data_IF_194615091126
#
_entry.id   IF_194615091126
#
_cell.length_a   1.000
_cell.length_b   1.000
_cell.length_c   1.000
_cell.angle_alpha   90.00
_cell.angle_beta   90.00
_cell.angle_gamma   90.00
#
_symmetry.space_group_name_H-M   'P 1'
#
loop_
_entity.id
_entity.type
_entity.pdbx_description
1 polymer ?
#
# COMPACT_ATOMS: atom_id res chain seq x y z
N UNK A 1 9.15 -17.10 -7.19
CA UNK A 1 8.65 -16.69 -8.24
C UNK A 1 9.18 -15.53 -9.21
N UNK A 2 9.54 -14.53 -8.81
CA UNK A 2 10.37 -13.78 -9.42
C UNK A 2 12.08 -14.62 -9.94
N UNK A 3 12.33 -15.22 -8.98
CA UNK A 3 13.91 -16.00 -9.43
C UNK A 3 13.61 -16.67 -11.19
N UNK A 4 12.42 -17.66 -10.93
CA UNK A 4 11.99 -18.25 -12.37
C UNK A 4 11.41 -17.37 -13.17
N UNK A 5 10.67 -16.43 -13.19
CA UNK A 5 10.72 -15.25 -14.34
C UNK A 5 11.78 -14.38 -14.58
N UNK A 6 12.36 -14.53 -13.89
CA UNK A 6 13.88 -13.45 -14.29
C UNK A 6 14.44 -13.96 -15.13
N UNK A 7 14.36 -15.49 -14.60
CA UNK A 7 15.46 -16.72 -16.06
C UNK A 7 15.10 -16.22 -16.85
N UNK A 8 14.07 -16.12 -17.51
CA UNK A 8 13.18 -16.11 -18.62
C UNK A 8 12.38 -15.12 -19.70
N UNK A 9 12.56 -14.79 -20.69
CA UNK A 9 12.12 -14.01 -21.59
C UNK A 9 10.61 -14.01 -21.51
N UNK A 10 9.91 -13.11 -20.47
CA UNK A 10 8.73 -13.03 -20.40
C UNK A 10 8.15 -11.83 -21.13
N UNK A 11 7.93 -11.90 -22.53
CA UNK A 11 7.50 -10.91 -23.63
C UNK A 11 6.57 -9.81 -23.34
N UNK A 12 5.09 -10.41 -22.67
CA UNK A 12 4.34 -10.25 -23.04
C UNK A 12 3.06 -10.73 -21.73
N UNK A 13 2.93 -9.63 -21.00
CA UNK A 13 1.81 -9.97 -19.67
C UNK A 13 0.51 -9.34 -19.65
N UNK A 14 -0.40 -10.19 -19.72
CA UNK A 14 -1.87 -9.60 -19.19
C UNK A 14 -2.65 -10.06 -18.13
N UNK A 15 -2.84 -9.03 -17.34
CA UNK A 15 -3.74 -9.64 -15.68
C UNK A 15 -4.70 -9.19 -15.77
N UNK A 16 -5.88 -10.25 -15.55
CA UNK A 16 -7.36 -10.09 -15.70
C UNK A 16 -7.68 -9.92 -14.03
N UNK A 17 -8.38 -9.03 -13.51
CA UNK A 17 -9.39 -8.36 -12.34
C UNK A 17 -10.01 -9.91 -12.55
N UNK A 18 -10.34 -9.34 -11.00
CA UNK A 18 -11.20 -11.01 -10.22
C UNK A 18 -12.41 -10.85 -11.00
N UNK A 19 -13.03 -9.81 -11.30
CA UNK A 19 -14.20 -9.91 -12.00
C UNK A 19 -14.27 -10.48 -13.37
N UNK A 20 -12.81 -9.99 -14.42
CA UNK A 20 -12.51 -10.79 -16.00
C UNK A 20 -12.41 -12.05 -15.89
N UNK A 21 -11.54 -12.52 -14.84
CA UNK A 21 -11.38 -13.69 -14.29
C UNK A 21 -12.67 -14.77 -14.09
N UNK A 22 -13.81 -14.44 -13.20
CA UNK A 22 -14.72 -14.84 -13.00
C UNK A 22 -15.43 -14.74 -14.50
N UNK A 23 -15.70 -13.92 -14.96
CA UNK A 23 -16.52 -14.29 -16.58
C UNK A 23 -15.76 -15.17 -17.35
N UNK A 24 -14.52 -15.10 -17.67
CA UNK A 24 -13.54 -15.46 -18.56
C UNK A 24 -13.66 -17.19 -17.93
N UNK A 25 -13.66 -17.97 -16.97
CA UNK A 25 -13.41 -19.25 -16.55
C UNK A 25 -14.50 -19.66 -15.48
N UNK A 26 -15.89 -18.90 -15.71
CA UNK A 26 -16.82 -19.21 -15.32
C UNK A 26 -17.07 -19.73 -13.37
N UNK A 27 -15.74 -18.75 -12.89
CA UNK A 27 -15.32 -18.89 -11.48
C UNK A 27 -16.18 -17.92 -10.38
N UNK A 28 -15.99 -18.36 -9.08
CA UNK A 28 -16.71 -17.31 -8.49
C UNK A 28 -15.24 -16.75 -7.29
N UNK A 29 -14.43 -16.51 -7.88
CA UNK A 29 -12.93 -16.27 -7.01
C UNK A 29 -12.50 -15.09 -6.74
N UNK A 30 -12.08 -14.66 -5.20
CA UNK A 30 -11.65 -13.17 -5.27
C UNK A 30 -10.19 -13.04 -5.94
N UNK A 31 -9.88 -13.74 -6.72
CA UNK A 31 -8.61 -13.59 -6.84
C UNK A 31 -8.19 -13.47 -8.58
N UNK A 32 -7.11 -12.30 -9.07
CA UNK A 32 -6.79 -11.55 -10.23
C UNK A 32 -6.00 -13.36 -10.89
N UNK A 33 -6.21 -13.35 -12.38
CA UNK A 33 -5.80 -14.15 -12.81
C UNK A 33 -4.19 -13.35 -13.65
N UNK A 34 -3.39 -14.05 -14.43
CA UNK A 34 -2.93 -13.33 -15.45
C UNK A 34 -2.34 -14.86 -16.63
N UNK A 35 -2.17 -14.10 -17.95
CA UNK A 35 -1.34 -15.00 -18.86
C UNK A 35 -0.40 -13.97 -19.59
N UNK A 36 0.69 -15.03 -20.02
CA UNK A 36 1.59 -14.67 -20.81
C UNK A 36 2.50 -15.09 -22.06
N UNK A 37 3.15 -14.60 -22.29
CA UNK A 37 4.17 -15.33 -23.02
C UNK A 37 5.63 -15.27 -22.99
N UNK A 38 6.28 -16.54 -22.68
CA UNK A 38 7.34 -16.96 -22.32
C UNK A 38 8.35 -17.17 -23.05
N UNK A 39 9.57 -17.19 -23.50
CA UNK A 39 10.23 -17.62 -24.35
C UNK A 39 11.49 -18.08 -23.05
N UNK A 40 12.05 -19.45 -24.20
CA UNK A 40 13.38 -20.19 -23.31
C UNK A 40 14.43 -19.44 -23.82
N UNK A 41 14.40 -18.13 -23.08
CA UNK A 41 16.07 -17.52 -23.28
C UNK A 41 16.21 -16.47 -22.16
N UNK A 42 16.94 -16.00 -22.54
CA UNK A 42 17.94 -14.73 -21.15
C UNK A 42 16.38 -13.81 -21.23
N UNK A 43 16.67 -13.44 -19.84
CA UNK A 43 15.44 -12.04 -19.83
C UNK A 43 16.21 -11.11 -19.80
N UNK A 44 15.55 -9.88 -21.07
CA UNK A 44 16.04 -8.69 -21.57
C UNK A 44 15.85 -7.60 -20.45
N UNK A 45 15.57 -7.71 -18.79
CA UNK A 45 15.20 -6.80 -18.15
C UNK A 45 14.04 -6.09 -18.14
N UNK A 46 13.44 -6.43 -18.70
CA UNK A 46 11.75 -5.75 -19.47
C UNK A 46 10.84 -6.30 -19.51
N UNK A 47 9.08 -6.48 -19.52
CA UNK A 47 8.37 -7.43 -19.86
C UNK A 47 7.44 -6.02 -20.37
N UNK A 48 6.69 -6.37 -21.68
CA UNK A 48 5.68 -5.60 -21.86
C UNK A 48 4.31 -6.17 -21.18
N UNK A 49 3.40 -5.30 -20.35
CA UNK A 49 2.45 -5.21 -19.61
C UNK A 49 1.41 -4.48 -20.19
N UNK A 50 0.23 -5.28 -20.42
CA UNK A 50 -1.00 -4.67 -20.89
C UNK A 50 -1.96 -3.38 -19.77
N UNK A 51 -1.86 -2.90 -19.96
CA UNK A 51 -2.57 -1.32 -19.30
C UNK A 51 -3.70 -0.98 -19.94
N UNK A 52 -4.37 -1.29 -19.03
CA UNK A 52 -6.00 -0.86 -19.57
C UNK A 52 -6.18 0.31 -19.94
N UNK A 53 -5.72 1.63 -19.21
CA UNK A 53 -5.94 3.03 -19.49
C UNK A 53 -5.46 3.87 -20.74
N UNK A 54 -4.55 3.38 -21.43
CA UNK A 54 -4.14 3.22 -22.69
C UNK A 54 -4.80 2.81 -23.72
N UNK A 55 -5.07 1.70 -23.16
CA UNK A 55 -5.61 0.13 -23.59
C UNK A 55 -3.99 -0.44 -25.00
N UNK A 56 -3.21 -0.57 -24.61
CA UNK A 56 -1.98 -0.82 -25.45
C UNK A 56 -0.89 -1.72 -24.03
N UNK A 57 0.21 -2.21 -24.84
CA UNK A 57 1.40 -2.91 -23.85
C UNK A 57 1.99 -1.67 -23.62
N UNK A 58 2.39 -1.59 -22.40
CA UNK A 58 3.62 -0.63 -21.46
C UNK A 58 4.85 -1.56 -21.30
N UNK A 59 6.04 -0.77 -21.84
CA UNK A 59 7.43 -1.73 -21.37
C UNK A 59 7.19 -1.29 -20.22
N UNK A 60 7.65 -2.36 -18.72
CA UNK A 60 7.70 -2.31 -17.71
C UNK A 60 9.56 -3.00 -17.52
N UNK A 61 10.13 -2.16 -16.36
CA UNK A 61 11.74 -2.84 -16.27
C UNK A 61 11.48 -3.59 -15.29
N UNK A 62 11.44 -4.65 -15.26
CA UNK A 62 11.79 -6.06 -14.34
C UNK A 62 13.16 -5.58 -13.27
N UNK A 63 12.65 -5.23 -11.83
CA UNK A 63 13.82 -4.96 -10.36
C UNK A 63 13.75 -6.45 -10.11
N UNK A 64 14.06 -6.83 -9.07
CA UNK A 64 14.53 -7.83 -7.92
C UNK A 64 13.53 -7.70 -6.98
N UNK A 65 13.24 -6.61 -6.33
CA UNK A 65 12.88 -6.20 -5.31
C UNK A 65 11.16 -5.20 -5.96
N UNK A 66 10.96 -5.22 -6.81
CA UNK A 66 9.74 -4.39 -6.88
C UNK A 66 8.48 -5.20 -7.81
N UNK A 67 7.58 -6.00 -7.01
CA UNK A 67 6.70 -6.67 -7.72
C UNK A 67 6.32 -6.01 -9.23
N UNK A 68 5.62 -6.64 -10.05
CA UNK A 68 4.81 -6.49 -11.25
C UNK A 68 3.77 -6.01 -10.74
N UNK A 69 3.36 -4.69 -11.05
CA UNK A 69 2.13 -4.04 -11.42
C UNK A 69 0.90 -5.02 -11.68
N UNK A 70 -0.22 -5.17 -11.13
CA UNK A 70 -1.02 -5.74 -11.86
C UNK A 70 -2.04 -5.07 -13.19
N UNK A 71 -1.88 -3.80 -13.03
CA UNK A 71 -2.35 -2.77 -14.04
C UNK A 71 -1.82 -1.55 -14.12
N UNK A 72 -2.15 -0.35 -15.10
CA UNK A 72 -1.98 0.71 -14.83
C UNK A 72 -0.72 1.21 -14.94
N UNK A 73 -0.17 0.37 -15.35
CA UNK A 73 1.60 0.75 -15.20
C UNK A 73 2.50 2.02 -16.07
N UNK A 74 1.57 2.70 -16.69
CA UNK A 74 1.91 4.20 -17.11
C UNK A 74 1.94 4.81 -15.89
N UNK A 75 0.57 4.65 -15.12
CA UNK A 75 0.95 5.44 -13.79
C UNK A 75 1.86 5.30 -13.14
N UNK A 76 1.81 3.78 -12.69
CA UNK A 76 2.71 3.21 -11.52
C UNK A 76 4.49 3.56 -11.97
N UNK A 77 4.86 3.54 -12.94
CA UNK A 77 6.04 4.13 -13.70
C UNK A 77 6.33 5.64 -13.15
N UNK A 78 5.07 6.45 -13.29
CA UNK A 78 5.84 7.78 -13.01
C UNK A 78 6.37 7.46 -10.97
N UNK A 79 5.19 6.79 -9.84
CA UNK A 79 5.30 6.23 -9.11
C UNK A 79 6.97 5.97 -8.79
N UNK A 80 7.24 5.01 -9.49
CA UNK A 80 9.06 4.46 -9.21
C UNK A 80 10.03 5.12 -9.67
N UNK A 81 9.48 6.45 -10.55
CA UNK A 81 10.62 7.29 -10.68
C UNK A 81 10.50 8.02 -9.54
N UNK A 82 9.96 8.68 -9.19
CA UNK A 82 10.17 9.45 -7.23
C UNK A 82 10.68 7.88 -6.93
N UNK A 83 10.38 7.02 -6.20
CA UNK A 83 10.75 5.98 -5.38
C UNK A 83 12.36 5.82 -5.47
N UNK A 84 12.86 5.51 -7.18
CA UNK A 84 14.03 5.74 -6.91
C UNK A 84 15.05 7.26 -6.92
N UNK A 85 14.28 8.18 -7.08
CA UNK A 85 14.72 9.51 -7.08
C UNK A 85 15.29 10.57 -5.19
N UNK A 86 13.95 9.35 -4.70
CA UNK A 86 13.96 9.94 -3.21
C UNK A 86 13.92 8.87 -2.33
N UNK A 87 14.09 7.74 -2.50
CA UNK A 87 14.02 6.65 -1.82
C UNK A 87 12.47 6.02 -1.11
N UNK A 88 12.42 4.35 -0.86
CA UNK A 88 10.39 4.01 -0.78
C UNK A 88 10.83 4.89 0.70
N UNK A 89 8.85 4.63 1.08
CA UNK A 89 8.87 4.71 2.20
C UNK A 89 8.99 3.44 3.45
N UNK A 90 9.29 4.17 4.30
CA UNK A 90 10.22 2.56 4.79
C UNK A 90 8.97 2.08 5.79
N UNK A 91 8.31 0.67 6.15
CA UNK A 91 6.99 0.54 6.33
C UNK A 91 7.43 -0.94 6.68
N UNK A 92 7.31 -1.18 8.30
CA UNK A 92 7.03 -2.36 8.87
C UNK A 92 5.82 -3.12 8.70
N UNK A 93 6.12 -4.55 8.56
CA UNK A 93 4.70 -5.09 8.68
C UNK A 93 5.27 -5.94 10.00
N UNK A 94 3.90 -5.76 10.80
CA UNK A 94 3.99 -6.49 11.88
C UNK A 94 4.05 -7.87 12.28
N UNK A 95 4.16 -8.51 13.40
CA UNK A 95 4.14 -9.84 13.59
C UNK A 95 3.54 -10.08 14.84
N UNK A 96 2.73 -11.83 14.95
CA UNK A 96 2.07 -12.03 16.11
C UNK A 96 3.02 -12.14 17.58
N UNK A 97 2.36 -11.54 18.26
CA UNK A 97 3.40 -12.03 20.04
C UNK A 97 4.03 -12.66 19.96
N UNK A 98 4.72 -12.64 20.40
CA UNK A 98 5.83 -14.48 21.12
C UNK A 98 4.88 -15.38 21.64
N UNK A 99 5.81 -16.30 21.25
CA UNK A 99 4.34 -17.93 22.37
C UNK A 99 4.62 -17.36 23.90
N UNK A 100 3.31 -17.45 24.27
CA UNK A 100 3.12 -17.21 25.99
C UNK A 100 2.53 -15.95 26.45
N UNK A 101 2.78 -15.05 25.13
CA UNK A 101 2.07 -13.67 25.58
C UNK A 101 0.70 -13.85 25.51
N UNK A 102 -0.01 -13.39 26.75
CA UNK A 102 -1.54 -13.91 26.43
C UNK A 102 -2.61 -12.17 26.43
N UNK A 103 -3.25 -12.32 25.53
CA UNK A 103 -3.98 -10.92 25.06
C UNK A 103 -5.64 -11.14 25.65
N UNK A 104 -6.49 -9.94 26.04
CA UNK A 104 -7.57 -9.62 26.39
C UNK A 104 -8.13 -8.38 26.23
N UNK A 105 -9.76 -8.34 25.86
CA UNK A 105 -10.54 -7.37 25.74
C UNK A 105 -10.25 -6.25 26.55
N UNK A 106 -10.35 -6.63 27.75
CA UNK A 106 -10.48 -5.28 28.84
C UNK A 106 -9.08 -5.30 29.59
N UNK A 107 -8.70 -4.18 30.33
CA UNK A 107 -8.02 -4.21 30.88
C UNK A 107 -7.90 -4.55 32.58
N UNK A 108 -6.81 -5.17 33.12
CA UNK A 108 -7.11 -5.65 34.46
C UNK A 108 -5.38 -5.20 35.07
N UNK A 109 -5.46 -5.49 36.34
CA UNK A 109 -3.67 -5.11 36.82
C UNK A 109 -2.74 -6.37 36.20
N UNK A 110 -3.40 -7.63 35.79
CA UNK A 110 -2.04 -8.66 35.53
C UNK A 110 -2.04 -7.82 34.04
N UNK A 111 -2.66 -7.33 33.22
CA UNK A 111 -2.61 -6.67 31.88
C UNK A 111 -2.61 -5.23 31.57
N UNK A 112 -1.71 -5.19 32.15
CA UNK A 112 -1.76 -3.22 32.02
C UNK A 112 -1.44 -2.72 30.53
N UNK A 113 -0.55 -3.24 29.73
CA UNK A 113 -0.26 -2.87 28.53
C UNK A 113 -0.97 -2.61 27.22
N UNK A 114 -1.43 -1.27 27.33
CA UNK A 114 -2.40 -1.37 25.90
C UNK A 114 -2.02 -1.37 24.77
N UNK A 115 -2.02 -2.62 23.47
CA UNK A 115 -1.63 -2.31 22.12
C UNK A 115 -3.23 -2.42 21.25
N UNK A 116 -2.58 -2.05 20.14
CA UNK A 116 -3.91 -2.07 18.75
C UNK A 116 -3.37 -2.87 17.96
N UNK A 117 -4.97 -3.92 18.27
CA UNK A 117 -5.12 -5.42 17.08
C UNK A 117 -5.04 -5.42 15.38
N UNK A 118 -5.72 -3.74 15.01
CA UNK A 118 -5.83 -3.04 14.04
C UNK A 118 -6.63 -1.74 13.69
N UNK A 119 -6.89 -0.95 13.01
CA UNK A 119 -7.45 0.09 12.69
C UNK A 119 -8.79 0.02 11.92
N UNK A 120 -9.57 0.85 12.13
CA UNK A 120 -10.65 0.42 10.97
C UNK A 120 -11.38 2.18 10.98
N UNK A 121 -11.85 2.49 10.04
CA UNK A 121 -12.49 3.58 9.89
C UNK A 121 -13.86 3.56 10.40
N UNK A 122 -14.25 4.63 11.41
CA UNK A 122 -15.51 4.82 11.48
C UNK A 122 -16.57 5.65 10.69
N UNK A 123 -17.25 6.26 10.79
CA UNK A 123 -18.49 6.83 10.02
C UNK A 123 -17.63 7.88 9.53
N UNK A 124 -16.86 8.51 9.89
CA UNK A 124 -16.49 9.77 9.45
C UNK A 124 -14.91 9.65 8.77
N UNK A 125 -14.91 8.13 8.24
CA UNK A 125 -13.48 8.30 7.39
C UNK A 125 -12.29 8.02 8.34
N UNK A 126 -12.44 8.73 9.70
CA UNK A 126 -11.41 8.39 10.33
C UNK A 126 -10.83 7.49 11.15
N UNK A 127 -9.44 7.15 10.89
CA UNK A 127 -8.72 6.07 11.43
C UNK A 127 -9.57 5.74 13.36
N UNK A 128 -9.41 4.77 13.26
CA UNK A 128 -10.22 3.82 14.55
C UNK A 128 -9.71 2.67 15.65
N UNK A 129 -9.29 3.04 16.94
CA UNK A 129 -7.69 1.74 16.81
C UNK A 129 -8.82 1.23 17.80
N UNK A 130 -8.66 -0.26 17.50
CA UNK A 130 -9.33 -1.70 17.95
C UNK A 130 -8.22 -1.93 19.00
N UNK A 131 -8.82 -1.58 20.56
CA UNK A 131 -7.43 -1.96 21.39
C UNK A 131 -7.62 -3.11 22.42
N UNK A 132 -6.51 -3.87 22.61
CA UNK A 132 -5.95 -4.98 23.38
C UNK A 132 -5.92 -4.75 24.89
N UNK A 133 -5.32 -5.63 25.28
CA UNK A 133 -4.43 -5.61 26.81
C UNK A 133 -3.65 -6.62 26.95
N UNK A 134 -2.07 -6.38 26.96
CA UNK A 134 -1.13 -7.54 27.27
C UNK A 134 -0.71 -7.88 28.48
N UNK A 135 -0.28 -8.71 29.21
CA UNK A 135 0.52 -9.08 30.27
C UNK A 135 2.21 -8.34 29.95
N UNK A 136 2.36 -8.57 28.91
CA UNK A 136 3.94 -8.24 28.53
C UNK A 136 3.85 -7.22 27.84
N UNK A 137 4.94 -5.98 27.40
CA UNK A 137 4.99 -5.11 26.94
C UNK A 137 5.32 -6.08 25.19
N UNK A 138 4.78 -5.13 24.34
CA UNK A 138 4.92 -5.43 22.77
C UNK A 138 5.28 -4.55 22.42
N UNK A 139 6.25 -4.95 20.85
CA UNK A 139 6.97 -4.09 20.32
C UNK A 139 6.11 -3.28 19.60
N UNK A 140 6.62 -1.98 19.61
CA UNK A 140 6.63 -0.39 19.26
C UNK A 140 5.84 0.09 20.16
N UNK A 141 5.84 -0.43 21.62
CA UNK A 141 5.49 0.91 23.03
C UNK A 141 6.28 1.35 23.06
N UNK A 142 5.88 2.58 23.69
CA UNK A 142 6.81 3.79 23.97
C UNK A 142 7.65 4.59 22.70
N UNK A 143 6.66 4.41 21.35
CA UNK A 143 7.46 4.51 20.42
C UNK A 143 6.59 5.15 19.25
N UNK A 144 7.13 6.05 19.69
CA UNK A 144 6.07 7.38 18.09
C UNK A 144 5.99 6.65 16.91
N UNK A 145 4.73 6.72 16.35
CA UNK A 145 4.28 5.81 14.74
C UNK A 145 3.49 6.31 14.56
N UNK A 146 3.60 5.72 13.05
CA UNK A 146 2.00 5.97 12.66
C UNK A 146 1.80 4.38 12.16
N UNK A 147 0.59 3.83 12.06
CA UNK A 147 -0.24 2.84 11.92
C UNK A 147 -1.15 2.55 11.41
N UNK A 148 -1.07 1.72 9.97
CA UNK A 148 -1.71 1.05 9.17
C UNK A 148 -2.51 0.08 9.64
N UNK A 149 -4.41 -0.38 9.16
CA UNK A 149 -4.47 -1.77 9.37
C UNK A 149 -4.18 -2.29 8.08
N UNK A 150 -4.07 -3.65 7.98
CA UNK A 150 -4.00 -4.45 6.74
C UNK A 150 -5.48 -4.51 6.18
N UNK A 151 -6.66 -4.21 6.39
CA UNK A 151 -7.77 -4.24 5.66
C UNK A 151 -7.65 -2.93 5.36
N UNK A 152 -7.37 -1.69 5.93
CA UNK A 152 -7.75 -0.37 5.62
C UNK A 152 -6.54 0.33 5.09
N UNK A 153 -6.94 0.80 3.55
CA UNK A 153 -5.92 1.43 2.17
C UNK A 153 -6.10 2.88 3.03
N UNK A 154 -4.72 3.15 3.26
CA UNK A 154 -4.58 4.51 3.59
C UNK A 154 -5.36 5.05 4.93
N UNK A 155 -5.22 6.22 5.22
CA UNK A 155 -6.27 7.04 6.54
C UNK A 155 -5.30 6.19 7.78
N UNK A 156 -3.84 6.74 7.83
CA UNK A 156 -3.21 6.03 8.92
C UNK A 156 -3.81 6.59 10.38
N UNK A 157 -3.59 5.95 11.36
CA UNK A 157 -3.38 6.40 12.58
C UNK A 157 -1.87 6.91 12.99
N UNK A 158 -2.20 8.21 14.06
CA UNK A 158 -1.00 8.34 14.24
C UNK A 158 -0.95 8.57 16.00
N UNK A 159 -0.13 7.28 16.50
CA UNK A 159 0.45 7.50 17.62
C UNK A 159 1.54 7.98 18.31
N UNK A 160 1.07 9.78 18.71
CA UNK A 160 2.38 10.88 18.68
C UNK A 160 3.19 10.24 20.16
N UNK A 161 2.41 9.60 21.30
CA UNK A 161 3.21 9.93 22.56
C UNK A 161 4.03 8.15 22.13
N UNK A 162 3.95 6.89 21.45
CA UNK A 162 3.94 5.84 21.69
C UNK A 162 2.94 5.02 22.48
N UNK A 163 2.08 5.42 23.00
CA UNK A 163 1.08 4.72 23.99
C UNK A 163 0.68 3.50 23.82
N UNK A 164 0.80 3.06 22.74
CA UNK A 164 0.18 1.53 22.22
C UNK A 164 1.62 0.49 21.51
N UNK A 165 1.45 -0.48 22.13
CA UNK A 165 2.30 -1.64 21.69
C UNK A 165 1.32 -2.43 20.36
N UNK A 166 1.78 -3.52 19.69
CA UNK A 166 1.07 -3.99 18.49
C UNK A 166 0.89 -5.36 18.83
N UNK A 167 -0.52 -5.82 18.95
CA UNK A 167 -0.64 -7.00 19.44
C UNK A 167 -0.99 -8.21 18.18
N UNK A 168 -0.80 -7.86 16.98
CA UNK A 168 -1.02 -8.64 15.87
C UNK A 168 -0.60 -8.26 14.74
N UNK A 169 -0.53 -9.42 13.72
CA UNK A 169 0.15 -8.89 12.59
C UNK A 169 -0.61 -8.11 11.51
N UNK A 170 -1.77 -8.00 11.41
CA UNK A 170 -2.93 -7.03 10.56
C UNK A 170 -2.73 -5.33 10.36
N UNK A 171 -1.54 -5.34 10.89
CA UNK A 171 -0.54 -3.62 10.86
C UNK A 171 -0.18 -3.26 9.95
N UNK A 172 0.89 -2.28 9.64
CA UNK A 172 1.62 -1.76 8.96
C UNK A 172 2.10 -0.39 10.04
N UNK A 173 3.50 -0.33 10.14
CA UNK A 173 4.30 0.70 11.23
C UNK A 173 5.09 1.23 10.39
N UNK A 174 5.50 2.88 10.46
CA UNK A 174 6.01 3.32 9.88
C UNK A 174 6.37 4.22 11.10
N UNK A 175 8.21 4.28 11.61
CA UNK A 175 8.66 4.70 12.88
C UNK A 175 9.58 5.52 12.40
N UNK A 176 10.73 5.96 13.40
CA UNK A 176 11.83 7.18 13.26
C UNK A 176 11.66 8.41 12.05
N UNK A 177 10.32 8.94 12.37
CA UNK A 177 9.46 10.46 12.03
C UNK A 177 9.59 11.06 12.69
N UNK A 178 9.47 12.31 12.50
CA UNK A 178 8.79 13.81 13.53
C UNK A 178 7.51 13.53 13.28
N UNK A 179 6.98 14.26 14.43
CA UNK A 179 5.74 14.50 13.73
C UNK A 179 5.32 14.95 12.86
N UNK A 180 5.64 16.14 12.68
CA UNK A 180 5.48 16.66 11.33
C UNK A 180 5.85 15.89 9.83
N UNK A 181 6.57 15.13 9.58
CA UNK A 181 6.79 14.37 8.93
C UNK A 181 5.51 13.26 8.96
N UNK A 182 5.47 13.04 10.18
CA UNK A 182 4.59 11.64 10.39
C UNK A 182 2.63 12.31 9.92
N UNK A 183 2.55 13.38 10.03
CA UNK A 183 1.25 14.45 9.62
C UNK A 183 1.35 14.35 7.99
N UNK A 184 2.43 15.04 7.26
CA UNK A 184 3.14 14.60 5.87
C UNK A 184 2.80 13.39 5.10
N UNK A 185 3.41 12.56 6.40
CA UNK A 185 2.92 11.43 5.23
C UNK A 185 1.99 10.49 5.59
N UNK A 186 0.59 11.01 6.87
CA UNK A 186 -0.52 10.35 6.74
C UNK A 186 -0.89 11.13 5.49
N UNK A 187 -1.29 12.72 5.41
CA UNK A 187 -1.82 12.98 4.45
C UNK A 187 -1.51 12.69 3.07
N UNK A 188 -0.68 12.31 2.52
CA UNK A 188 -0.14 11.62 1.58
C UNK A 188 -0.53 10.33 0.89
N UNK A 189 -0.31 9.50 2.27
CA UNK A 189 -1.31 7.85 2.50
C UNK A 189 -2.89 7.88 1.65
N UNK A 190 -3.34 9.04 2.44
CA UNK A 190 -4.93 9.22 2.36
C UNK A 190 -5.59 9.78 1.25
N UNK A 191 -4.61 10.32 0.05
CA UNK A 191 -4.82 10.88 -1.16
C UNK A 191 -5.55 10.15 -1.72
N UNK A 192 -6.31 10.18 -2.89
CA UNK A 192 -7.57 9.32 -4.30
C UNK A 192 -6.40 8.22 -4.86
N UNK A 193 -5.01 9.23 -5.30
CA UNK A 193 -4.06 8.89 -5.91
C UNK A 193 -3.02 7.41 -5.66
N UNK A 194 -2.64 7.65 -4.19
CA UNK A 194 -2.34 6.48 -3.07
C UNK A 194 -3.04 5.84 -3.15
N UNK A 195 -4.59 5.58 -2.63
CA UNK A 195 -5.42 4.78 -2.82
C UNK A 195 -5.39 3.88 -3.88
N UNK A 196 -5.58 4.84 -4.97
CA UNK A 196 -5.40 4.10 -6.18
C UNK A 196 -4.20 2.80 -6.61
N UNK A 197 -3.15 3.80 -6.20
CA UNK A 197 -1.67 2.77 -6.28
C UNK A 197 -2.43 1.75 -5.11
N UNK A 198 -2.29 1.17 -4.15
CA UNK A 198 -2.88 0.41 -3.27
C UNK A 198 -3.93 -0.66 -4.23
N UNK A 199 -4.39 -0.38 -4.03
CA UNK A 199 -5.47 -0.69 -5.03
C UNK A 199 -5.16 -1.49 -6.77
N UNK A 200 -4.32 -0.55 -7.31
CA UNK A 200 -3.83 -1.51 -8.26
C UNK A 200 -2.85 -1.89 -8.47
N UNK A 201 -2.12 -2.33 -7.33
CA UNK A 201 -0.56 -2.88 -6.98
C UNK A 201 -0.82 -4.12 -6.48
N UNK A 202 -1.90 -4.39 -4.97
CA UNK A 202 -2.20 -5.27 -4.25
C UNK A 202 -2.42 -6.77 -5.30
N UNK A 203 -2.20 -7.87 -5.17
CA UNK A 203 -2.93 -9.02 -5.35
C UNK A 203 -3.79 -9.60 -4.63
N UNK A 204 -4.09 -9.58 -3.22
CA UNK A 204 -5.34 -9.95 -2.38
C UNK A 204 -6.36 -8.54 -2.57
N UNK A 205 -7.47 -8.86 -3.22
CA UNK A 205 -8.69 -8.17 -3.12
C UNK A 205 -9.11 -7.02 -1.46
N UNK A 206 -8.67 -7.64 -0.36
CA UNK A 206 -9.04 -6.96 1.01
C UNK A 206 -7.88 -6.45 1.78
N UNK A 207 -7.02 -6.62 1.17
CA UNK A 207 -5.70 -6.56 2.22
C UNK A 207 -4.52 -5.51 1.43
N UNK A 208 -4.08 -4.91 2.43
CA UNK A 208 -2.90 -3.69 1.99
C UNK A 208 -1.62 -4.95 1.86
N UNK A 209 -0.87 -5.29 0.84
CA UNK A 209 0.33 -5.94 1.05
C UNK A 209 1.58 -5.58 1.41
N UNK A 210 2.59 -5.39 1.70
CA UNK A 210 4.12 -4.98 2.04
C UNK A 210 4.35 -4.75 0.86
N UNK A 211 4.40 -5.47 0.03
CA UNK A 211 5.33 -5.08 -1.53
C UNK A 211 4.61 -3.91 -2.27
N UNK A 212 2.95 -3.60 -1.80
CA UNK A 212 2.39 -2.13 -2.52
C UNK A 212 3.65 -0.93 -2.18
N UNK A 213 4.21 -0.88 -0.77
CA UNK A 213 4.87 -0.18 -0.89
C UNK A 213 6.24 0.27 -1.23
N UNK A 214 6.43 -0.76 -2.04
CA UNK A 214 7.69 -0.63 -3.44
C UNK A 214 7.59 0.49 -4.29
N UNK A 215 6.04 0.98 -4.48
CA UNK A 215 5.82 1.86 -4.81
C UNK A 215 5.79 3.34 -4.44
N UNK A 216 6.14 3.45 -3.17
CA UNK A 216 5.49 4.89 -2.55
C UNK A 216 6.71 5.08 -2.06
N UNK A 217 7.45 6.57 -2.42
CA UNK A 217 8.22 7.48 -2.34
C UNK A 217 8.28 7.37 -0.78
N UNK A 218 9.23 8.02 0.46
CA UNK A 218 9.01 8.95 1.25
C UNK A 218 8.90 9.95 0.95
N UNK A 219 7.54 10.51 0.89
CA UNK A 219 6.96 11.81 0.67
C UNK A 219 8.01 12.77 1.65
N UNK A 220 8.87 12.28 2.99
CA UNK A 220 9.25 13.26 3.86
C UNK A 220 11.02 13.78 3.25
N UNK A 221 10.81 13.31 2.29
CA UNK A 221 12.27 13.73 1.35
C UNK A 221 12.32 14.53 0.35
N UNK A 222 10.51 14.76 -0.43
CA UNK A 222 10.34 15.36 -1.16
C UNK A 222 9.93 16.98 -1.17
N UNK A 223 11.10 17.96 -1.41
CA UNK A 223 10.82 19.54 -1.03
C UNK A 223 8.96 19.79 -1.44
N UNK A 224 8.70 19.74 -2.58
CA UNK A 224 7.52 19.75 -3.13
C UNK A 224 6.32 19.18 -2.39
N UNK A 225 6.64 18.25 -1.72
CA UNK A 225 5.25 17.72 -0.55
C UNK A 225 5.45 18.65 -0.04
N UNK A 226 6.19 19.21 1.26
CA UNK A 226 6.29 20.01 2.19
C UNK A 226 5.65 21.30 1.48
N UNK A 227 6.15 22.03 0.63
CA UNK A 227 5.80 22.87 -0.08
C UNK A 227 4.20 22.82 0.16
N UNK A 228 3.63 21.82 -0.54
CA UNK A 228 1.78 21.70 -1.02
C UNK A 228 1.35 21.73 0.71
N UNK A 229 2.26 20.72 1.25
CA UNK A 229 1.44 20.39 3.21
C UNK A 229 1.69 21.43 3.52
N UNK A 230 2.05 22.91 3.55
CA UNK A 230 2.51 23.79 4.34
C UNK A 230 0.93 24.91 3.27
N UNK A 231 0.87 24.96 2.65
CA UNK A 231 0.04 26.20 1.93
C UNK A 231 -1.21 25.35 1.18
N UNK A 232 -1.85 23.79 1.85
CA UNK A 232 -2.78 23.58 1.82
C UNK A 232 -3.39 23.25 0.57
N UNK A 233 -2.76 23.61 -0.33
CA UNK A 233 -2.94 23.62 -1.95
C UNK A 233 -2.04 22.23 -2.67
N UNK A 234 -2.79 21.01 -2.63
CA UNK A 234 -2.08 19.60 -2.64
C UNK A 234 -2.47 19.64 -4.39
N UNK A 235 -2.18 20.13 -5.34
CA UNK A 235 -2.06 18.98 -6.60
C UNK A 235 -1.00 18.32 -7.19
N UNK A 236 -1.23 17.01 -5.95
CA UNK A 236 -0.69 15.50 -6.03
C UNK A 236 -0.79 15.29 -6.86
N UNK A 237 -1.65 15.17 -7.97
CA UNK A 237 -1.41 14.62 -9.24
C UNK A 237 -0.41 15.42 -10.27
N UNK A 238 -0.13 16.64 -9.95
CA UNK A 238 1.02 17.58 -10.57
C UNK A 238 2.33 17.00 -10.13
N UNK A 239 2.19 16.70 -9.08
CA UNK A 239 3.93 16.10 -8.20
C UNK A 239 4.20 14.79 -8.82
N UNK A 240 3.45 13.79 -8.88
CA UNK A 240 3.30 12.87 -9.66
C UNK A 240 3.42 12.83 -11.36
N UNK A 241 3.00 13.96 -11.64
CA UNK A 241 3.09 14.11 -13.21
C UNK A 241 2.28 13.02 -14.15
N UNK A 242 0.93 13.38 -13.33
CA UNK A 242 -0.50 12.38 -13.64
C UNK A 242 -0.94 13.44 -14.79
N UNK A 243 -1.33 12.83 -15.42
CA UNK A 243 -2.18 13.84 -16.53
C UNK A 243 -3.46 14.59 -16.35
N UNK A 244 -4.63 15.48 -17.52
CA UNK A 244 -5.19 15.26 -17.00
C UNK A 244 -6.65 14.19 -16.91
N UNK A 245 -5.93 13.05 -18.17
CA UNK A 245 -7.07 12.04 -18.62
C UNK A 245 -6.84 11.09 -17.03
N UNK A 246 -5.66 10.52 -16.75
CA UNK A 246 -5.88 10.01 -15.90
C UNK A 246 -5.88 10.92 -14.86
N UNK A 247 -6.13 12.01 -14.18
CA UNK A 247 -6.86 12.14 -13.04
C UNK A 247 -7.82 12.03 -13.20
N UNK A 248 -9.01 12.26 -13.97
CA UNK A 248 -10.56 11.89 -13.74
C UNK A 248 -10.36 10.70 -14.20
N UNK A 249 -9.75 9.49 -14.86
CA UNK A 249 -9.97 8.17 -14.29
C UNK A 249 -9.62 7.61 -13.23
N UNK A 250 -8.62 8.01 -12.19
CA UNK A 250 -8.16 7.97 -11.01
C UNK A 250 -9.90 8.23 -10.28
N UNK A 251 -9.97 9.41 -10.40
CA UNK A 251 -11.47 9.69 -9.40
C UNK A 251 -12.90 9.41 -10.35
N UNK A 252 -13.19 8.95 -11.37
CA UNK A 252 -14.07 7.99 -11.56
C UNK A 252 -13.75 6.57 -11.12
N UNK A 253 -12.60 6.04 -11.39
CA UNK A 253 -12.46 4.70 -10.76
C UNK A 253 -12.64 4.48 -9.10
N UNK A 254 -12.46 5.46 -8.20
CA UNK A 254 -12.48 5.19 -7.00
C UNK A 254 -13.77 6.15 -6.97
N UNK A 255 -14.73 6.56 -7.73
CA UNK A 255 -16.45 6.96 -7.19
C UNK A 255 -16.96 5.73 -7.31
N UNK A 256 -16.40 5.15 -8.38
CA UNK A 256 -17.36 3.85 -8.64
C UNK A 256 -17.18 2.72 -7.98
N UNK A 257 -15.58 2.46 -7.33
CA UNK A 257 -15.22 1.49 -6.37
C UNK A 257 -15.87 1.95 -4.95
N UNK A 258 -15.35 3.21 -4.45
CA UNK A 258 -15.38 3.34 -3.11
C UNK A 258 -17.00 4.14 -3.17
N UNK A 259 -18.00 4.07 -3.94
CA UNK A 259 -19.00 4.58 -3.42
C UNK A 259 -20.19 4.54 -2.30
N UNK A 260 -19.38 3.30 -1.09
CA UNK A 260 -19.40 3.11 -0.05
C UNK A 260 -19.28 3.45 1.28
N UNK A 261 -17.99 3.90 0.73
CA UNK A 261 -16.63 4.49 1.97
C UNK A 261 -17.16 6.00 1.78
#
# INVERSE_FOLDING_TARGET
MYDLFSKYDIQKLHTLSSSQTNKAFAFHVQTPTCYFLLTKRENQGKIELYDSLPNKYITFKLHKNIPIPLDFSSIINKFLKLTNKYGRLDVIKTNLPKKGVKIIEHPNVKFPFKNVKTTTLNKNKAPELQIRYSNEELPFNNQPKIIMGHKMYGFPYIDKEGSYGICSRDNYVIINKELKEMELIKEFLSTEVILFVFETTRYRMRYLEKYVFEFIPDFSKIDDCWNMFDNNNVDIYKLFGITKEEKEFIKNYYKIKYKYF
#
